data_IF_223341942392
#
_entry.id   IF_223341942392
#
_cell.length_a   1.000
_cell.length_b   1.000
_cell.length_c   1.000
_cell.angle_alpha   90.00
_cell.angle_beta   90.00
_cell.angle_gamma   90.00
#
_symmetry.space_group_name_H-M   'P 1'
#
loop_
_entity.id
_entity.type
_entity.pdbx_description
1 polymer ?
#
# COMPACT_ATOMS: atom_id res chain seq x y z
N UNK A 1 -28.23 -3.39 -12.92
CA UNK A 1 -27.96 -1.79 -13.07
C UNK A 1 -27.17 -1.95 -14.59
N UNK A 2 -27.58 -0.70 -15.45
CA UNK A 2 -27.32 -0.86 -16.65
C UNK A 2 -25.13 -0.51 -16.71
N UNK A 3 -25.08 -0.77 -17.59
CA UNK A 3 -23.31 -0.39 -17.46
C UNK A 3 -23.47 0.73 -17.28
N UNK A 4 -23.94 2.15 -18.05
CA UNK A 4 -23.55 3.40 -18.17
C UNK A 4 -23.75 4.08 -16.60
N UNK A 5 -24.75 3.47 -15.87
CA UNK A 5 -25.52 3.21 -14.96
C UNK A 5 -24.54 3.36 -13.64
N UNK A 6 -23.78 2.10 -13.78
CA UNK A 6 -22.91 1.24 -12.76
C UNK A 6 -21.54 2.31 -13.21
N UNK A 7 -20.87 2.87 -14.08
CA UNK A 7 -19.78 3.96 -14.23
C UNK A 7 -20.22 4.92 -13.66
N UNK A 8 -21.56 5.73 -14.02
CA UNK A 8 -21.79 6.95 -13.08
C UNK A 8 -21.56 6.89 -11.66
N UNK A 9 -22.14 5.55 -10.66
CA UNK A 9 -22.30 5.16 -9.74
C UNK A 9 -21.15 5.37 -9.25
N UNK A 10 -20.22 4.64 -9.76
CA UNK A 10 -18.44 4.41 -9.30
C UNK A 10 -17.99 5.63 -9.17
N UNK A 11 -18.18 6.29 -10.39
CA UNK A 11 -17.60 7.50 -10.41
C UNK A 11 -18.22 8.54 -9.14
N UNK A 12 -19.40 8.76 -9.11
CA UNK A 12 -19.97 9.81 -7.77
C UNK A 12 -19.53 9.11 -6.44
N UNK A 13 -19.80 7.27 -6.45
CA UNK A 13 -18.92 7.04 -4.92
C UNK A 13 -17.53 7.52 -4.46
N UNK A 14 -17.14 7.38 -5.75
CA UNK A 14 -15.07 7.67 -5.79
C UNK A 14 -14.85 9.10 -5.53
N UNK A 15 -15.43 9.99 -6.12
CA UNK A 15 -15.54 11.27 -5.89
C UNK A 15 -15.98 12.17 -4.55
N UNK A 16 -17.46 11.18 -3.99
CA UNK A 16 -17.83 11.63 -2.76
C UNK A 16 -16.64 10.91 -1.43
N UNK A 17 -15.95 9.79 -1.70
CA UNK A 17 -15.20 9.07 -0.90
C UNK A 17 -13.79 10.20 -0.73
N UNK A 18 -13.19 10.98 -2.00
CA UNK A 18 -11.89 11.62 -1.58
C UNK A 18 -10.88 10.83 -1.47
N UNK A 19 -10.77 9.37 -1.09
CA UNK A 19 -9.88 8.49 -0.69
C UNK A 19 -9.88 7.13 -1.42
N UNK A 20 -9.09 6.24 -1.33
CA UNK A 20 -8.78 5.00 -1.88
C UNK A 20 -9.89 4.28 -1.18
N UNK A 21 -10.81 4.08 -1.77
CA UNK A 21 -12.02 2.59 -1.42
C UNK A 21 -11.60 1.31 -2.26
N UNK A 22 -11.96 0.34 -1.21
CA UNK A 22 -11.41 -0.88 -0.92
C UNK A 22 -12.49 -1.41 -2.35
N UNK A 23 -12.08 -2.69 -2.59
CA UNK A 23 -12.92 -3.31 -4.00
C UNK A 23 -13.82 -3.68 -3.39
N UNK A 24 -13.86 -4.67 -2.74
CA UNK A 24 -14.84 -5.29 -1.68
C UNK A 24 -16.04 -4.32 -1.27
N UNK A 25 -15.41 -3.04 -0.49
CA UNK A 25 -16.80 -2.02 -0.13
C UNK A 25 -17.06 -1.93 -1.23
N UNK A 26 -16.37 -1.62 -2.76
CA UNK A 26 -17.05 -0.95 -3.84
C UNK A 26 -18.43 -2.16 -4.49
N UNK A 27 -17.81 -3.61 -3.98
CA UNK A 27 -18.43 -4.22 -4.80
C UNK A 27 -20.15 -4.64 -3.83
N UNK A 28 -20.07 -4.46 -2.67
CA UNK A 28 -20.79 -4.82 -1.65
C UNK A 28 -21.80 -3.70 -2.16
N UNK A 29 -21.19 -1.82 -2.29
CA UNK A 29 -22.19 -1.10 -2.19
C UNK A 29 -22.81 -0.83 -3.90
N UNK A 30 -22.43 -1.18 -4.59
CA UNK A 30 -22.85 -1.28 -6.06
C UNK A 30 -23.59 -2.81 -6.61
N UNK A 31 -23.67 -3.62 -4.89
CA UNK A 31 -24.17 -4.72 -5.84
C UNK A 31 -23.47 -5.43 -6.92
N UNK A 32 -22.68 -5.63 -6.83
CA UNK A 32 -21.43 -6.59 -8.08
C UNK A 32 -20.75 -6.81 -7.65
N UNK A 33 -20.17 -7.67 -8.80
CA UNK A 33 -18.92 -8.69 -8.51
C UNK A 33 -17.33 -7.87 -8.93
N UNK A 34 -16.48 -8.56 -8.47
CA UNK A 34 -15.26 -7.91 -8.65
C UNK A 34 -14.76 -8.36 -9.94
N UNK A 35 -14.96 -9.30 -11.30
CA UNK A 35 -15.12 -8.74 -12.01
C UNK A 35 -15.72 -7.99 -13.28
N UNK A 36 -16.80 -7.89 -12.91
CA UNK A 36 -17.55 -7.28 -13.30
C UNK A 36 -17.25 -5.24 -13.12
N UNK A 37 -16.98 -5.31 -11.78
CA UNK A 37 -16.16 -3.86 -11.12
C UNK A 37 -14.77 -3.47 -11.71
N UNK A 38 -13.85 -4.62 -12.27
CA UNK A 38 -12.79 -4.27 -12.70
C UNK A 38 -12.73 -4.21 -14.24
N UNK A 39 -13.77 -4.19 -14.97
CA UNK A 39 -14.39 -4.35 -16.20
C UNK A 39 -14.62 -2.67 -16.28
N UNK A 40 -15.87 -2.28 -15.66
CA UNK A 40 -16.35 -0.70 -15.46
C UNK A 40 -15.31 0.15 -15.06
N UNK A 41 -14.55 0.00 -14.02
CA UNK A 41 -13.09 0.70 -13.85
C UNK A 41 -11.95 1.28 -14.93
N UNK A 42 -11.80 0.00 -15.81
CA UNK A 42 -11.18 0.28 -16.73
C UNK A 42 -11.93 0.54 -17.54
N UNK A 43 -12.97 0.80 -18.39
CA UNK A 43 -13.27 1.30 -19.20
C UNK A 43 -13.39 2.88 -18.87
N UNK A 44 -13.70 3.17 -17.16
CA UNK A 44 -13.73 4.72 -16.93
C UNK A 44 -12.04 5.30 -17.56
N UNK A 45 -11.44 4.17 -16.89
CA UNK A 45 -9.84 4.89 -17.11
C UNK A 45 -9.82 5.12 -18.71
N UNK A 46 -10.02 4.26 -19.22
CA UNK A 46 -9.82 4.52 -21.00
C UNK A 46 -10.74 5.63 -21.12
N UNK A 47 -11.66 6.27 -21.17
CA UNK A 47 -12.64 6.96 -20.65
C UNK A 47 -12.47 8.22 -20.84
N UNK A 48 -11.29 8.29 -19.81
CA UNK A 48 -11.16 9.37 -18.96
C UNK A 48 -9.75 9.62 -19.95
N UNK A 49 -8.85 8.61 -20.44
CA UNK A 49 -7.36 9.48 -20.78
C UNK A 49 -7.85 9.41 -21.98
N UNK A 50 -8.91 8.93 -22.80
CA UNK A 50 -9.41 8.94 -24.19
C UNK A 50 -9.66 10.88 -24.28
N UNK A 51 -10.57 10.99 -23.15
CA UNK A 51 -11.13 12.44 -23.30
C UNK A 51 -10.49 13.39 -22.70
N UNK A 52 -9.19 13.27 -22.55
CA UNK A 52 -8.20 14.20 -21.93
C UNK A 52 -8.55 14.60 -20.62
N UNK A 53 -10.07 14.01 -19.65
CA UNK A 53 -9.99 14.66 -18.52
C UNK A 53 -9.09 15.00 -17.47
N UNK A 54 -9.35 16.51 -16.67
CA UNK A 54 -8.49 16.83 -15.74
C UNK A 54 -8.83 15.90 -14.65
N UNK A 55 -9.68 14.75 -14.65
CA UNK A 55 -9.57 13.66 -13.42
C UNK A 55 -9.34 11.84 -14.11
N UNK A 56 -8.56 11.90 -13.19
CA UNK A 56 -8.13 10.34 -13.36
C UNK A 56 -8.74 9.06 -12.93
N UNK A 57 -8.89 7.91 -13.40
CA UNK A 57 -9.00 6.98 -11.97
C UNK A 57 -7.37 6.04 -11.78
N UNK A 58 -7.70 5.81 -10.65
CA UNK A 58 -6.26 4.85 -10.44
C UNK A 58 -6.71 3.69 -9.12
N UNK A 59 -6.01 2.56 -10.08
CA UNK A 59 -5.59 1.58 -8.63
C UNK A 59 -4.71 1.69 -7.91
N UNK A 60 -5.00 1.52 -6.43
CA UNK A 60 -4.17 1.22 -5.84
C UNK A 60 -4.13 -0.47 -5.04
N UNK A 61 -3.81 -0.87 -5.32
CA UNK A 61 -3.45 -2.80 -5.17
C UNK A 61 -5.35 -2.94 -5.11
N UNK A 62 -5.79 -3.48 -3.74
CA UNK A 62 -7.33 -3.69 -4.09
C UNK A 62 -8.24 -2.82 -3.89
N UNK A 63 -7.58 -1.46 -4.71
CA UNK A 63 -9.08 -0.21 -4.35
C UNK A 63 -8.94 0.71 -5.26
N UNK A 64 -9.73 1.43 -5.52
CA UNK A 64 -9.83 2.82 -6.36
C UNK A 64 -9.67 4.10 -6.07
N UNK A 65 -9.47 4.98 -6.51
CA UNK A 65 -9.72 6.33 -6.51
C UNK A 65 -9.58 7.16 -7.84
N UNK A 66 -10.53 8.13 -7.19
CA UNK A 66 -10.61 8.90 -8.89
C UNK A 66 -9.59 10.33 -7.82
N UNK A 67 -8.78 10.73 -8.66
CA UNK A 67 -7.54 11.58 -8.62
C UNK A 67 -8.04 12.88 -9.58
N UNK A 68 -7.16 13.85 -9.82
CA UNK A 68 -7.19 15.14 -10.60
C UNK A 68 -5.76 14.42 -11.77
N UNK A 69 -5.74 15.03 -12.69
CA UNK A 69 -4.44 14.22 -13.52
C UNK A 69 -3.39 15.40 -12.98
N UNK A 70 -1.96 14.95 -13.47
CA UNK A 70 -0.67 15.53 -12.65
C UNK A 70 -0.48 16.49 -13.93
N UNK A 71 -0.87 16.82 -14.77
CA UNK A 71 -0.85 17.57 -15.84
C UNK A 71 -1.63 19.11 -15.24
N UNK A 72 -2.81 18.85 -14.71
CA UNK A 72 -3.39 20.62 -14.34
C UNK A 72 -2.69 20.31 -12.80
N UNK A 73 -1.70 19.95 -11.60
CA UNK A 73 -0.85 19.73 -10.86
C UNK A 73 -0.96 21.33 -10.45
N UNK A 74 -0.22 22.33 -11.19
CA UNK A 74 0.31 23.29 -10.86
C UNK A 74 -1.11 24.45 -10.80
N UNK A 75 -1.92 24.39 -11.49
CA UNK A 75 -3.61 24.94 -11.21
C UNK A 75 -4.08 24.70 -10.05
N UNK A 76 -4.33 23.46 -9.74
CA UNK A 76 -5.05 23.04 -8.46
C UNK A 76 -4.33 23.43 -7.41
N UNK A 77 -2.70 23.72 -7.02
CA UNK A 77 -2.07 24.09 -6.23
C UNK A 77 -2.36 25.38 -5.85
N UNK A 78 -2.34 25.97 -7.24
CA UNK A 78 -2.04 27.70 -7.07
C UNK A 78 -3.62 27.90 -6.85
N UNK A 79 -4.50 27.07 -7.17
CA UNK A 79 -5.94 27.77 -6.59
C UNK A 79 -6.12 27.41 -5.34
N UNK A 80 -5.88 26.39 -5.02
CA UNK A 80 -6.31 26.10 -3.66
C UNK A 80 -4.85 26.20 -2.17
N UNK A 81 -3.99 26.88 -2.82
CA UNK A 81 -2.99 27.47 -2.18
C UNK A 81 -1.82 26.60 -0.93
N UNK A 82 -1.91 25.11 -1.55
CA UNK A 82 -1.37 24.40 -1.62
C UNK A 82 0.27 24.53 -1.56
N UNK A 83 0.71 24.50 -0.53
CA UNK A 83 2.20 24.18 -0.45
C UNK A 83 2.73 23.20 -0.67
N UNK A 84 3.54 23.04 -1.85
CA UNK A 84 4.00 22.06 -2.39
C UNK A 84 5.19 21.12 -1.54
N UNK A 85 4.29 19.94 -0.90
CA UNK A 85 5.68 19.32 -0.10
C UNK A 85 6.79 19.33 -0.69
N UNK A 86 7.79 19.44 0.76
CA UNK A 86 9.21 19.40 0.46
C UNK A 86 9.39 17.65 0.26
N UNK A 87 10.36 17.72 -0.98
CA UNK A 87 10.72 16.28 -1.41
C UNK A 87 11.55 16.04 -0.46
N UNK A 88 11.49 14.54 -0.51
CA UNK A 88 12.38 13.91 0.19
C UNK A 88 13.69 13.83 0.49
N UNK A 89 14.27 13.50 1.36
CA UNK A 89 16.34 14.05 1.02
C UNK A 89 16.41 11.97 0.51
N UNK A 90 17.70 12.15 0.45
CA UNK A 90 18.31 11.05 -0.46
C UNK A 90 18.25 9.92 1.19
N UNK A 91 18.37 10.48 2.51
CA UNK A 91 18.21 9.47 3.36
C UNK A 91 16.66 9.09 3.68
N UNK A 92 15.62 9.62 2.79
CA UNK A 92 14.42 9.58 3.38
C UNK A 92 13.83 8.66 2.37
N UNK A 93 14.67 8.91 1.21
CA UNK A 93 14.61 8.07 -0.06
C UNK A 93 15.19 6.61 0.00
N UNK A 94 16.10 6.60 0.96
CA UNK A 94 16.47 5.09 0.84
C UNK A 94 16.11 4.40 1.74
N UNK A 95 15.48 4.88 3.24
CA UNK A 95 14.76 4.45 4.42
C UNK A 95 13.45 3.65 3.51
N UNK A 96 12.95 4.31 2.52
CA UNK A 96 11.35 4.38 1.84
C UNK A 96 11.52 3.04 1.03
N UNK A 97 12.79 3.53 0.19
CA UNK A 97 13.25 2.38 -0.66
C UNK A 97 13.20 0.79 0.14
N UNK A 98 14.25 1.17 1.39
CA UNK A 98 14.49 -0.66 2.01
C UNK A 98 12.93 -1.10 2.36
N UNK A 99 12.09 0.00 3.29
CA UNK A 99 10.54 -0.82 3.70
C UNK A 99 9.95 -1.45 2.21
N UNK A 100 9.97 -0.53 0.92
CA UNK A 100 9.12 -0.59 0.03
C UNK A 100 9.11 -1.97 -0.78
N UNK A 101 10.65 -2.41 -0.88
CA UNK A 101 11.28 -3.82 -1.01
C UNK A 101 11.16 -4.63 -0.05
N UNK A 102 11.28 -4.55 1.12
CA UNK A 102 11.36 -5.57 2.46
C UNK A 102 10.38 -6.09 3.01
N UNK A 103 9.50 -5.09 2.90
CA UNK A 103 7.92 -4.93 3.81
C UNK A 103 7.48 -6.17 3.82
N UNK A 104 6.92 -6.44 5.58
CA UNK A 104 7.23 -6.20 6.71
C UNK A 104 8.67 -5.97 7.14
N UNK A 105 9.00 -5.06 7.68
CA UNK A 105 10.18 -4.89 8.58
C UNK A 105 10.47 -3.97 9.46
N UNK A 106 11.21 -4.20 10.21
CA UNK A 106 11.77 -3.33 11.78
C UNK A 106 12.51 -2.34 11.27
N UNK A 107 12.27 -1.46 12.50
CA UNK A 107 13.30 -0.02 12.36
C UNK A 107 14.60 -0.73 12.07
N UNK A 108 14.91 -1.71 13.21
CA UNK A 108 16.24 -2.40 13.12
C UNK A 108 16.75 -2.95 12.42
N UNK A 109 15.52 -3.45 11.31
CA UNK A 109 16.39 -3.93 10.12
C UNK A 109 17.00 -2.56 8.93
N UNK A 110 16.05 -1.79 9.16
CA UNK A 110 16.60 -0.55 8.19
C UNK A 110 17.74 -0.24 8.42
N UNK A 111 17.86 -0.05 10.36
CA UNK A 111 19.32 0.69 11.00
C UNK A 111 20.35 -0.53 10.40
N UNK A 112 20.58 -1.66 10.10
CA UNK A 112 21.26 -2.41 10.06
C UNK A 112 21.59 -2.03 8.49
N UNK A 113 21.16 -2.47 7.48
CA UNK A 113 21.16 -1.98 5.82
C UNK A 113 21.45 -1.21 5.83
N UNK A 114 21.27 0.29 6.13
CA UNK A 114 21.77 1.52 6.45
C UNK A 114 23.12 1.88 6.96
N UNK A 115 23.28 1.00 7.96
CA UNK A 115 24.68 1.05 8.63
C UNK A 115 24.55 2.57 9.95
N UNK A 116 23.07 3.16 9.91
CA UNK A 116 23.19 4.12 10.35
C UNK A 116 21.87 4.08 10.91
N UNK A 117 21.61 5.08 12.44
CA UNK A 117 19.77 5.14 12.98
C UNK A 117 19.11 6.20 12.04
N UNK A 118 18.17 5.19 11.99
CA UNK A 118 16.77 6.03 11.19
C UNK A 118 15.52 6.79 11.66
N UNK A 119 15.77 6.12 12.95
CA UNK A 119 14.02 6.49 13.72
C UNK A 119 13.70 8.04 13.45
N UNK A 120 14.60 9.05 13.06
CA UNK A 120 14.26 10.22 12.73
C UNK A 120 13.31 10.10 11.23
N UNK A 121 13.88 9.27 10.62
CA UNK A 121 13.69 9.24 8.83
C UNK A 121 12.35 8.49 8.95
N UNK A 122 12.40 6.95 10.04
CA UNK A 122 11.12 6.69 10.13
C UNK A 122 10.07 7.36 10.49
N UNK A 123 9.95 8.21 11.44
CA UNK A 123 8.98 9.10 11.86
C UNK A 123 8.52 10.08 10.81
N UNK A 124 9.30 10.83 9.78
CA UNK A 124 8.98 11.19 8.92
C UNK A 124 7.91 10.47 7.79
N UNK A 125 8.29 9.90 7.52
CA UNK A 125 7.62 9.13 6.42
C UNK A 125 5.90 8.33 7.31
N UNK A 126 6.09 7.89 8.46
CA UNK A 126 4.83 7.94 9.12
C UNK A 126 4.01 9.37 8.77
N UNK A 127 4.91 10.50 9.55
CA UNK A 127 4.16 12.03 9.37
C UNK A 127 3.44 11.87 8.09
N UNK A 128 4.26 11.55 6.84
CA UNK A 128 4.09 11.95 5.30
C UNK A 128 2.75 10.69 5.35
N UNK A 129 2.59 9.58 5.64
CA UNK A 129 1.76 8.72 5.24
C UNK A 129 2.29 7.82 4.25
N UNK A 130 3.59 7.66 4.19
CA UNK A 130 4.01 7.06 2.93
C UNK A 130 4.35 5.52 3.73
N UNK A 131 4.43 5.36 4.90
CA UNK A 131 4.57 4.05 5.52
C UNK A 131 3.47 4.00 6.68
N UNK A 132 3.62 2.83 7.08
CA UNK A 132 2.33 2.91 8.30
C UNK A 132 2.69 1.32 9.04
N UNK A 133 2.32 1.63 10.66
CA UNK A 133 3.09 0.33 11.57
C UNK A 133 2.18 -0.68 10.85
N UNK A 134 2.46 -2.29 10.67
CA UNK A 134 1.75 -3.15 9.98
C UNK A 134 1.46 -4.36 10.94
N UNK A 135 2.18 -4.00 12.19
CA UNK A 135 1.76 -4.82 13.51
C UNK A 135 3.31 -4.73 14.05
N UNK A 136 3.48 -6.20 14.84
CA UNK A 136 4.83 -6.04 15.91
C UNK A 136 5.43 -8.01 15.70
N UNK A 137 6.46 -7.77 15.56
CA UNK A 137 7.47 -9.09 15.65
C UNK A 137 7.22 -9.97 16.67
N UNK A 138 7.34 -11.13 16.73
CA UNK A 138 6.50 -12.15 17.64
C UNK A 138 8.12 -12.83 18.89
N UNK A 139 8.91 -11.41 18.66
CA UNK A 139 10.43 -11.60 19.32
C UNK A 139 10.44 -10.56 20.41
N UNK A 140 11.82 -11.37 21.03
CA UNK A 140 11.98 -10.25 22.61
C UNK A 140 11.89 -8.91 22.33
N UNK A 141 10.88 -8.06 22.78
CA UNK A 141 11.26 -6.71 22.43
C UNK A 141 10.19 -5.93 21.56
N UNK A 142 9.28 -6.83 20.99
CA UNK A 142 8.44 -6.97 19.94
C UNK A 142 8.06 -5.93 18.91
N UNK A 143 9.27 -5.56 18.12
CA UNK A 143 9.76 -4.48 17.54
C UNK A 143 8.31 -4.31 16.85
N UNK A 144 8.04 -2.96 16.06
CA UNK A 144 7.24 -2.49 15.27
C UNK A 144 7.36 -2.59 13.51
N UNK A 145 6.45 -3.14 13.18
CA UNK A 145 6.77 -3.87 11.60
C UNK A 145 6.22 -2.29 10.50
N UNK A 146 7.01 -2.41 9.99
CA UNK A 146 6.78 -0.81 8.93
C UNK A 146 6.51 -1.56 7.31
N UNK A 147 5.52 -1.17 6.91
CA UNK A 147 4.96 -1.58 5.37
C UNK A 147 4.77 -0.14 4.64
N UNK A 148 4.57 -0.03 3.43
CA UNK A 148 4.10 1.41 2.41
C UNK A 148 2.33 1.45 2.59
N UNK A 149 2.53 2.64 2.40
CA UNK A 149 0.32 3.11 2.18
C UNK A 149 0.23 2.84 0.98
N UNK A 150 -1.05 2.83 0.52
CA UNK A 150 -1.36 3.84 -0.57
C UNK A 150 -1.10 4.85 -1.36
N UNK A 151 -0.93 5.70 -0.24
CA UNK A 151 -0.26 7.16 -0.50
C UNK A 151 0.80 6.94 -1.08
N UNK A 152 1.96 5.96 -0.68
CA UNK A 152 2.62 5.71 -1.34
C UNK A 152 3.20 5.16 -2.75
N UNK A 153 2.02 3.71 -3.06
CA UNK A 153 1.63 4.13 -4.37
C UNK A 153 1.26 4.92 -5.30
N UNK A 154 -0.07 5.47 -4.72
CA UNK A 154 -0.16 7.12 -5.65
C UNK A 154 1.50 8.15 -5.99
N UNK A 155 1.64 8.09 -4.85
CA UNK A 155 3.42 9.36 -4.94
C UNK A 155 4.12 8.90 -5.88
N UNK A 156 4.45 7.67 -6.18
CA UNK A 156 4.95 6.94 -6.81
C UNK A 156 5.00 6.62 -8.52
N UNK A 157 2.97 6.65 -8.34
CA UNK A 157 2.71 6.68 -9.84
C UNK A 157 2.40 4.95 -10.11
N UNK A 158 2.54 4.06 -8.80
CA UNK A 158 2.58 2.64 -8.90
C UNK A 158 0.98 2.37 -9.09
N UNK A 159 0.69 0.96 -9.45
CA UNK A 159 -0.76 0.58 -9.40
C UNK A 159 -0.43 -0.64 -7.69
N UNK A 160 0.46 -1.28 -8.17
CA UNK A 160 0.89 -2.43 -6.92
C UNK A 160 2.53 -2.38 -6.77
N UNK A 161 3.04 -3.20 -5.98
CA UNK A 161 4.24 -3.31 -5.24
C UNK A 161 4.97 -3.91 -6.32
N UNK A 162 4.38 -5.27 -7.09
CA UNK A 162 4.83 -5.52 -8.58
C UNK A 162 5.32 -4.94 -9.17
N UNK A 163 4.71 -3.43 -9.56
CA UNK A 163 5.66 -2.89 -10.47
C UNK A 163 6.77 -1.65 -10.21
N UNK A 164 7.29 -2.24 -8.90
CA UNK A 164 8.81 -1.46 -8.17
C UNK A 164 9.76 -2.50 -9.29
N UNK A 165 10.25 -1.70 -9.80
CA UNK A 165 11.57 -1.79 -10.59
C UNK A 165 12.47 -2.65 -9.72
N UNK A 166 12.85 -4.38 -10.58
CA UNK A 166 14.05 -5.29 -10.04
C UNK A 166 15.28 -4.54 -10.08
N UNK A 167 15.61 -5.11 -8.17
CA UNK A 167 16.89 -4.63 -7.39
C UNK A 167 17.80 -5.21 -8.35
N UNK A 168 18.93 -4.17 -8.56
CA UNK A 168 20.38 -4.95 -9.69
C UNK A 168 20.67 -5.86 -8.44
N UNK A 169 20.50 -7.15 -9.53
CA UNK A 169 21.34 -8.09 -8.61
C UNK A 169 22.87 -8.32 -8.42
N UNK A 170 23.08 -7.55 -7.38
CA UNK A 170 24.36 -7.44 -7.23
C UNK A 170 24.46 -7.44 -5.71
N UNK A 171 24.46 -8.62 -5.22
CA UNK A 171 25.04 -8.90 -3.80
C UNK A 171 24.58 -10.27 -3.45
N UNK A 172 25.42 -10.89 -3.61
CA UNK A 172 25.43 -12.65 -2.39
C UNK A 172 24.86 -12.22 -0.92
N UNK A 173 25.20 -11.18 -0.46
CA UNK A 173 25.04 -10.75 0.41
C UNK A 173 23.23 -10.38 0.92
N UNK A 174 22.84 -9.25 -0.04
CA UNK A 174 21.37 -9.55 -0.20
C UNK A 174 20.55 -10.33 -0.62
N UNK A 175 21.10 -11.41 -1.12
CA UNK A 175 20.13 -12.29 -1.09
C UNK A 175 20.18 -13.90 -0.13
N UNK A 176 21.07 -13.51 0.27
CA UNK A 176 20.89 -14.60 1.84
C UNK A 176 20.04 -13.59 2.99
N UNK A 177 20.27 -12.34 3.59
CA UNK A 177 19.40 -11.45 4.12
C UNK A 177 17.89 -11.40 3.67
N UNK A 178 17.84 -11.57 2.17
CA UNK A 178 16.27 -12.04 1.96
C UNK A 178 15.95 -13.40 2.28
N UNK A 179 16.10 -14.81 2.31
CA UNK A 179 16.44 -15.78 2.27
C UNK A 179 16.02 -15.66 4.27
N UNK A 180 16.98 -15.30 4.87
CA UNK A 180 16.34 -14.99 6.43
C UNK A 180 15.11 -14.06 6.94
N UNK A 181 15.10 -13.21 5.81
CA UNK A 181 14.04 -12.95 6.39
C UNK A 181 12.04 -13.17 5.62
N UNK A 182 12.59 -13.84 4.50
CA UNK A 182 11.18 -14.77 4.17
C UNK A 182 11.62 -16.15 5.26
N UNK A 183 12.48 -16.65 5.68
CA UNK A 183 12.53 -17.47 6.62
C UNK A 183 11.83 -17.14 7.93
N UNK A 184 12.45 -15.88 8.49
CA UNK A 184 11.88 -15.79 9.76
C UNK A 184 9.90 -14.67 9.53
N UNK A 185 9.74 -14.79 8.13
CA UNK A 185 8.06 -13.85 8.26
C UNK A 185 7.46 -15.60 8.15
N UNK A 186 7.80 -16.90 7.28
CA UNK A 186 7.38 -18.16 7.51
C UNK A 186 6.41 -18.54 8.39
N UNK A 187 8.13 -18.64 9.50
CA UNK A 187 7.88 -19.23 10.80
C UNK A 187 6.50 -18.17 11.78
N UNK A 188 6.60 -17.30 11.40
CA UNK A 188 6.10 -16.39 12.17
C UNK A 188 4.56 -16.88 11.36
N UNK A 189 4.12 -16.51 10.20
CA UNK A 189 2.98 -17.28 9.55
C UNK A 189 2.39 -18.85 10.16
N UNK A 190 3.10 -19.51 10.39
CA UNK A 190 3.18 -20.96 10.66
C UNK A 190 2.72 -21.07 12.04
N UNK A 191 3.16 -19.93 13.38
CA UNK A 191 2.50 -19.74 14.49
C UNK A 191 1.46 -19.76 14.33
N UNK A 192 1.06 -18.52 13.82
CA UNK A 192 -0.21 -17.49 14.19
C UNK A 192 -1.23 -18.83 13.38
N UNK A 193 -0.74 -19.57 12.88
CA UNK A 193 -1.54 -20.74 11.95
C UNK A 193 -1.40 -22.09 13.10
N UNK A 194 -1.12 -21.78 13.90
CA UNK A 194 -0.87 -23.54 14.82
C UNK A 194 -1.80 -22.72 16.58
N UNK A 195 -1.79 -21.77 16.53
CA UNK A 195 -2.60 -21.22 18.14
C UNK A 195 -4.27 -21.70 17.96
N UNK A 196 -4.78 -21.83 17.13
CA UNK A 196 -6.06 -21.96 16.75
C UNK A 196 -6.83 -23.34 16.77
N UNK A 197 -6.01 -24.51 17.75
CA UNK A 197 -6.54 -25.12 18.09
C UNK A 197 -7.63 -25.77 19.04
N UNK A 198 -8.53 -25.57 18.89
CA UNK A 198 -9.75 -25.96 20.22
C UNK A 198 -9.17 -26.99 20.93
N UNK A 199 -8.78 -26.52 22.07
CA UNK A 199 -8.66 -27.58 23.51
C UNK A 199 -10.13 -28.11 23.82
N UNK A 200 -10.35 -29.77 22.96
CA UNK A 200 -11.39 -30.03 23.98
C UNK A 200 -11.01 -30.52 25.31
N UNK A 201 -12.11 -30.12 26.01
CA UNK A 201 -12.19 -30.33 27.39
C UNK A 201 -12.73 -32.09 27.32
N UNK A 202 -11.69 -32.55 27.84
CA UNK A 202 -12.26 -33.97 28.79
C UNK A 202 -12.78 -34.05 29.85
N UNK A 203 -14.08 -34.10 29.79
CA UNK A 203 -14.67 -34.12 30.97
C UNK A 203 -14.11 -35.84 31.20
N UNK A 204 -13.70 -36.10 32.17
CA UNK A 204 -13.68 -37.34 32.98
C UNK A 204 -14.84 -37.62 34.10
N UNK A 205 -15.61 -38.52 33.64
CA UNK A 205 -16.81 -38.80 34.86
C UNK A 205 -16.44 -39.74 35.76
N UNK A 206 -16.41 -39.74 36.71
CA UNK A 206 -16.81 -40.69 37.69
C UNK A 206 -18.01 -40.24 39.06
#
# INVERSE_FOLDING_TARGET
>A
MELKEMEAALEAVLFAAGEPVGVERLCLGLETDRPTLDAVAQRLMDQYSYERRGLRLLRLDASYQLCSTPEYADYVRKTLESRKPARLSQPALEVLAIIAYYQPVTRAYVDQVRGVDSSYTVGLLLERDLIEESGRLAVPGRPILYRTTKTFLRSFGLSSLEELPELPSSTKEGEQMTLELEAAVERLKEQESGEDAPQEQQEAGV
#
